data_IF_315399413138
#
_entry.id   IF_315399413138
#
_cell.length_a   1.000
_cell.length_b   1.000
_cell.length_c   1.000
_cell.angle_alpha   90.00
_cell.angle_beta   90.00
_cell.angle_gamma   90.00
#
_symmetry.space_group_name_H-M   'P 1'
#
loop_
_entity.id
_entity.type
_entity.pdbx_description
1 polymer ?
#
# COMPACT_ATOMS: atom_id res chain seq x y z
N UNK A 1 5.45 23.41 0.30
CA UNK A 1 4.39 22.22 0.23
C UNK A 1 3.27 22.98 0.60
N UNK A 2 2.43 23.16 -0.16
CA UNK A 2 1.27 23.68 0.30
C UNK A 2 0.22 22.20 0.47
N UNK A 3 -0.60 22.68 1.14
CA UNK A 3 -1.78 21.78 1.65
C UNK A 3 -2.48 21.03 0.74
N UNK A 4 -2.68 19.54 0.03
CA UNK A 4 -3.12 19.30 -0.90
C UNK A 4 -4.56 19.86 -1.24
N UNK A 5 -5.38 19.35 0.21
CA UNK A 5 -6.99 19.68 0.06
C UNK A 5 -7.24 21.32 -0.32
N UNK A 6 -6.51 22.01 0.15
CA UNK A 6 -6.39 23.53 0.09
C UNK A 6 -6.17 23.97 -1.62
N UNK A 7 -5.79 23.43 -2.44
CA UNK A 7 -5.51 23.55 -3.70
C UNK A 7 -7.08 22.55 -4.37
N UNK A 8 -7.60 22.28 -3.85
CA UNK A 8 -9.07 22.14 -5.15
C UNK A 8 -9.77 23.21 -4.54
N UNK A 9 -10.82 23.09 -5.94
CA UNK A 9 -11.95 23.67 -5.68
C UNK A 9 -13.09 22.97 -4.70
N UNK A 10 -14.29 23.79 -4.27
CA UNK A 10 -15.21 23.19 -3.21
C UNK A 10 -15.96 22.17 -4.12
N UNK A 11 -16.03 21.44 -5.10
CA UNK A 11 -16.47 20.39 -6.34
C UNK A 11 -15.82 19.23 -5.76
N UNK A 12 -14.33 19.51 -6.26
CA UNK A 12 -13.41 18.54 -6.03
C UNK A 12 -13.76 18.18 -4.81
N UNK A 13 -13.33 18.83 -3.63
CA UNK A 13 -13.36 18.66 -2.33
C UNK A 13 -14.49 17.70 -1.71
N UNK A 14 -15.66 18.23 -2.37
CA UNK A 14 -16.98 17.45 -1.91
C UNK A 14 -16.75 15.85 -2.48
N UNK A 15 -16.34 15.88 -3.99
CA UNK A 15 -16.56 14.60 -4.84
C UNK A 15 -15.27 13.87 -4.11
N UNK A 16 -14.50 14.13 -3.20
CA UNK A 16 -13.13 12.82 -2.25
C UNK A 16 -13.68 12.82 -0.68
N UNK A 17 -14.57 13.87 -0.77
CA UNK A 17 -15.19 13.70 1.09
C UNK A 17 -16.32 12.63 0.42
N UNK A 18 -16.91 12.63 -0.44
CA UNK A 18 -18.21 11.93 -0.64
C UNK A 18 -17.64 10.71 -0.96
N UNK A 19 -16.32 10.26 -1.56
CA UNK A 19 -15.85 8.55 -1.74
C UNK A 19 -16.13 7.46 -0.49
N UNK A 20 -17.43 6.81 -0.24
CA UNK A 20 -17.42 6.22 -0.25
C UNK A 20 -18.55 5.12 -0.43
N UNK A 21 -18.01 3.66 -0.40
CA UNK A 21 -18.82 2.84 -1.05
C UNK A 21 -18.33 1.31 -0.76
N UNK A 22 -19.18 -0.08 0.03
CA UNK A 22 -19.20 -1.06 0.09
C UNK A 22 -18.93 -1.83 -1.12
N UNK A 23 -17.63 -2.88 -1.12
CA UNK A 23 -17.57 -3.32 -2.50
C UNK A 23 -18.51 -4.86 -2.08
N UNK A 24 -18.56 -5.22 -3.83
CA UNK A 24 -19.06 -6.85 -3.78
C UNK A 24 -17.70 -7.38 -3.76
N UNK A 25 -18.00 -8.94 -3.25
CA UNK A 25 -16.98 -9.96 -3.22
C UNK A 25 -17.02 -10.22 -4.82
N UNK A 26 -17.42 -10.10 -5.68
CA UNK A 26 -17.45 -10.38 -7.19
C UNK A 26 -16.22 -9.32 -7.61
N UNK A 27 -16.37 -7.85 -7.26
CA UNK A 27 -15.44 -7.39 -7.42
C UNK A 27 -14.17 -7.42 -7.56
N UNK A 28 -13.24 -8.48 -7.05
CA UNK A 28 -12.37 -9.17 -6.13
C UNK A 28 -12.31 -10.44 -7.15
N UNK A 29 -13.06 -10.65 -8.16
CA UNK A 29 -12.86 -12.09 -8.60
C UNK A 29 -11.50 -12.60 -9.41
N UNK A 30 -10.45 -11.47 -9.55
CA UNK A 30 -9.27 -11.62 -10.02
C UNK A 30 -8.09 -11.76 -9.49
N UNK A 31 -8.80 -11.68 -7.65
CA UNK A 31 -7.55 -11.73 -6.36
C UNK A 31 -6.35 -10.48 -6.39
N UNK A 32 -5.38 -11.12 -6.63
CA UNK A 32 -3.99 -10.55 -6.47
C UNK A 32 -3.08 -10.54 -7.87
N UNK A 33 -3.97 -11.10 -8.90
CA UNK A 33 -3.43 -11.11 -10.65
C UNK A 33 -2.97 -10.35 -11.28
N UNK A 34 -3.30 -8.97 -10.79
CA UNK A 34 -3.20 -7.72 -11.14
C UNK A 34 -1.38 -7.46 -10.87
N UNK A 35 -1.18 -7.84 -9.58
CA UNK A 35 0.62 -7.56 -9.27
C UNK A 35 0.97 -8.87 -9.51
N UNK A 36 0.36 -9.96 -10.22
CA UNK A 36 1.48 -10.93 -9.83
C UNK A 36 2.59 -10.77 -11.15
N UNK A 37 3.83 -11.77 -10.78
CA UNK A 37 5.15 -11.25 -11.21
C UNK A 37 5.94 -9.55 -11.36
N UNK A 38 5.07 -9.03 -10.80
CA UNK A 38 5.94 -7.60 -10.21
C UNK A 38 6.21 -7.32 -9.34
N UNK A 39 7.64 -6.71 -9.18
CA UNK A 39 8.55 -7.14 -7.98
C UNK A 39 7.71 -5.47 -6.91
N UNK A 40 6.99 -5.62 -5.30
CA UNK A 40 6.59 -4.82 -5.11
C UNK A 40 7.68 -4.92 -3.79
N UNK A 41 8.22 -3.69 -3.09
CA UNK A 41 8.86 -2.95 -2.38
C UNK A 41 8.40 -2.42 -1.44
N UNK A 42 8.41 -2.78 -0.02
CA UNK A 42 8.04 -2.16 1.20
C UNK A 42 9.01 -1.14 1.51
N UNK A 43 8.61 0.04 2.06
CA UNK A 43 9.61 0.68 2.80
C UNK A 43 9.70 0.49 4.48
N UNK A 44 10.49 0.12 4.96
CA UNK A 44 10.50 -0.63 6.44
C UNK A 44 10.10 -1.77 6.38
N UNK A 45 10.23 -2.05 7.93
CA UNK A 45 9.82 -3.28 8.25
C UNK A 45 9.02 -3.68 9.79
N UNK A 46 8.16 -2.31 10.19
CA UNK A 46 7.73 -2.02 11.24
C UNK A 46 6.08 -2.94 11.28
N UNK A 47 5.62 -2.65 12.11
CA UNK A 47 4.10 -3.85 12.82
C UNK A 47 3.32 -3.75 11.42
N UNK A 48 3.23 -2.76 10.14
CA UNK A 48 2.37 -3.05 9.00
C UNK A 48 2.92 -3.86 8.20
N UNK A 49 4.49 -3.40 7.70
CA UNK A 49 5.36 -3.69 6.88
C UNK A 49 5.16 -5.12 6.70
N UNK A 50 5.73 -5.66 7.94
CA UNK A 50 5.79 -7.50 8.67
C UNK A 50 4.52 -7.75 7.71
N UNK A 51 3.55 -7.17 8.56
CA UNK A 51 2.21 -8.38 8.35
C UNK A 51 1.63 -8.42 7.43
N UNK A 52 1.56 -7.15 6.70
CA UNK A 52 1.14 -7.30 5.32
C UNK A 52 2.08 -7.44 4.08
N UNK A 53 3.43 -7.68 4.50
CA UNK A 53 4.04 -8.17 3.61
C UNK A 53 4.20 -9.61 3.80
N UNK A 54 3.70 -10.28 4.51
CA UNK A 54 3.74 -11.67 5.15
C UNK A 54 2.27 -12.38 4.31
N UNK A 55 1.22 -11.39 4.17
CA UNK A 55 0.02 -11.87 4.08
C UNK A 55 -0.34 -11.92 2.28
N UNK A 56 0.70 -10.70 1.63
CA UNK A 56 0.73 -10.52 0.02
C UNK A 56 1.61 -11.92 -0.43
N UNK A 57 3.02 -12.08 0.18
CA UNK A 57 3.78 -13.14 -0.39
C UNK A 57 2.90 -14.44 -0.29
N UNK A 58 2.17 -14.70 1.03
CA UNK A 58 1.60 -16.07 1.09
C UNK A 58 0.32 -15.92 -0.04
N UNK A 59 -0.07 -14.74 -0.32
CA UNK A 59 -0.94 -14.52 -2.16
C UNK A 59 -0.26 -14.85 -3.18
N UNK A 60 1.43 -15.26 -3.31
CA UNK A 60 1.49 -15.13 -4.20
C UNK A 60 2.63 -13.94 -5.18
N UNK A 61 2.43 -13.21 -4.42
CA UNK A 61 3.70 -11.49 -4.32
C UNK A 61 4.28 -11.89 -4.14
N UNK A 62 5.13 -11.27 -5.42
CA UNK A 62 7.03 -10.73 -4.96
C UNK A 62 7.23 -9.77 -3.97
N UNK A 63 7.68 -10.29 -2.74
CA UNK A 63 7.99 -8.99 -1.86
C UNK A 63 9.20 -8.95 -1.57
N UNK A 64 9.66 -7.52 -0.90
CA UNK A 64 10.77 -7.21 -0.39
C UNK A 64 10.85 -5.83 0.39
N UNK A 65 12.10 -6.05 0.89
CA UNK A 65 12.18 -5.07 1.74
C UNK A 65 12.93 -3.68 1.89
N UNK A 66 13.19 -2.44 1.50
CA UNK A 66 13.22 -1.46 1.53
C UNK A 66 14.29 -0.55 2.92
N UNK A 67 14.85 -0.83 3.52
CA UNK A 67 15.74 0.07 5.00
C UNK A 67 16.79 0.71 4.38
N UNK A 68 17.11 1.56 5.31
CA UNK A 68 18.33 2.28 5.51
C UNK A 68 19.45 1.88 5.41
N UNK A 69 20.55 2.28 5.16
CA UNK A 69 21.65 1.28 5.34
C UNK A 69 22.00 1.00 6.76
N UNK A 70 21.72 2.04 7.67
CA UNK A 70 22.36 1.95 9.18
C UNK A 70 21.23 0.99 9.98
N UNK A 71 19.92 0.78 9.22
CA UNK A 71 18.90 -0.26 9.95
C UNK A 71 19.84 -1.52 9.30
N UNK A 72 19.93 -1.83 8.71
CA UNK A 72 20.47 -3.05 7.74
C UNK A 72 21.68 -3.62 8.74
N UNK A 73 22.90 -2.70 8.97
CA UNK A 73 24.26 -2.97 9.73
C UNK A 73 23.81 -3.27 11.44
N UNK A 74 22.71 -2.07 11.81
CA UNK A 74 22.79 -2.24 13.24
C UNK A 74 21.29 -3.53 13.24
N UNK A 75 21.27 -4.17 12.90
CA UNK A 75 19.73 -5.35 12.76
C UNK A 75 18.47 -4.55 13.18
N UNK A 76 17.90 -3.54 13.05
CA UNK A 76 16.74 -2.65 13.57
C UNK A 76 15.47 -2.74 12.85
N UNK A 77 15.26 -4.15 12.20
CA UNK A 77 14.53 -4.44 11.25
C UNK A 77 13.23 -4.86 12.52
#
# INVERSE_FOLDING_TARGET
MANYFNTLNLRQQLAQLGKCRFMGRDEFADGASYLQGKKVVIVGCGAQGLNQGLNMRDSGLDISYALRKEAIAEKRA
#
